data_IF_078163214196
#
_entry.id   IF_078163214196
#
_cell.length_a   1.000
_cell.length_b   1.000
_cell.length_c   1.000
_cell.angle_alpha   90.00
_cell.angle_beta   90.00
_cell.angle_gamma   90.00
#
_symmetry.space_group_name_H-M   'P 1'
#
loop_
_entity.id
_entity.type
_entity.pdbx_description
1 polymer ?
#
# COMPACT_ATOMS: atom_id res chain seq x y z
N UNK A 1 -1.71 12.11 -9.06
CA UNK A 1 -1.67 12.62 -7.89
C UNK A 1 -1.61 13.40 -7.07
N UNK A 2 -0.84 14.76 -7.57
CA UNK A 2 -1.29 16.08 -7.39
C UNK A 2 -3.22 16.53 -6.78
N UNK A 3 -3.48 16.42 -7.41
CA UNK A 3 -5.28 17.00 -7.47
C UNK A 3 -6.05 16.70 -6.15
N UNK A 4 -5.95 15.07 -5.78
CA UNK A 4 -6.47 14.38 -4.60
C UNK A 4 -5.99 14.97 -3.82
N UNK A 5 -4.58 14.68 -3.29
CA UNK A 5 -3.72 15.60 -2.41
C UNK A 5 -3.79 16.77 -1.78
N UNK A 6 -3.94 17.78 -2.58
CA UNK A 6 -4.57 19.22 -2.38
C UNK A 6 -6.06 19.94 -1.97
N UNK A 7 -7.33 18.78 -2.52
CA UNK A 7 -8.32 18.64 -1.82
C UNK A 7 -8.16 18.32 -0.63
N UNK A 8 -7.60 16.93 0.04
CA UNK A 8 -7.87 16.74 1.05
C UNK A 8 -6.87 17.99 2.08
N UNK A 9 -5.69 18.47 1.43
CA UNK A 9 -5.34 19.39 2.48
C UNK A 9 -6.27 20.80 2.10
N UNK A 10 -7.06 20.97 1.15
CA UNK A 10 -7.52 22.46 1.52
C UNK A 10 -9.15 21.69 2.36
N UNK A 11 -9.68 20.55 2.72
CA UNK A 11 -10.49 20.07 3.53
C UNK A 11 -10.16 20.26 4.64
N UNK A 12 -8.82 19.93 5.62
CA UNK A 12 -8.38 20.10 6.41
C UNK A 12 -8.14 21.80 6.78
N UNK A 13 -7.53 22.79 5.41
CA UNK A 13 -7.67 23.58 5.98
C UNK A 13 -9.01 24.69 6.35
N UNK A 14 -9.91 24.04 5.86
CA UNK A 14 -11.34 24.93 5.36
C UNK A 14 -12.24 24.38 7.18
N UNK A 15 -11.53 23.20 7.26
CA UNK A 15 -12.36 22.40 8.42
C UNK A 15 -11.82 22.33 9.78
N UNK A 16 -10.24 22.49 9.45
CA UNK A 16 -9.85 22.46 10.73
C UNK A 16 -9.82 20.98 11.60
N UNK A 17 -9.97 19.91 10.50
CA UNK A 17 -10.01 18.36 10.58
C UNK A 17 -8.60 18.09 10.66
N UNK A 18 -7.83 17.19 11.34
CA UNK A 18 -6.72 16.30 10.93
C UNK A 18 -6.85 15.45 9.60
N UNK A 19 -5.93 16.00 9.07
CA UNK A 19 -5.23 14.88 7.49
C UNK A 19 -4.21 14.12 7.72
N UNK A 20 -4.34 12.82 7.35
CA UNK A 20 -3.73 11.70 7.54
C UNK A 20 -3.75 11.14 5.86
N UNK A 21 -2.51 11.21 5.27
CA UNK A 21 -2.37 10.80 3.90
C UNK A 21 -1.85 9.14 3.68
N UNK A 22 -2.15 8.60 2.90
CA UNK A 22 -1.65 7.15 3.05
C UNK A 22 -0.99 7.02 1.69
N UNK A 23 0.17 5.79 2.05
CA UNK A 23 0.76 5.87 0.92
C UNK A 23 1.63 6.47 0.42
N UNK A 24 2.07 7.74 1.03
CA UNK A 24 2.64 9.08 0.54
C UNK A 24 4.16 9.28 0.23
N UNK A 25 4.79 8.74 -0.83
CA UNK A 25 5.97 8.44 -1.12
C UNK A 25 6.24 8.48 -2.51
N UNK A 26 7.43 8.64 -2.81
CA UNK A 26 8.06 8.35 -4.03
C UNK A 26 7.78 6.92 -4.26
N UNK A 27 8.23 6.76 -6.44
CA UNK A 27 8.24 5.63 -6.59
C UNK A 27 8.91 5.07 -7.56
N UNK A 28 8.59 3.93 -8.34
CA UNK A 28 10.13 3.91 -9.30
C UNK A 28 9.69 4.74 -10.90
N UNK A 29 8.99 5.71 -11.12
CA UNK A 29 8.47 6.51 -11.24
C UNK A 29 8.79 7.85 -11.14
N UNK A 30 9.48 7.77 -9.58
CA UNK A 30 9.52 9.72 -9.55
C UNK A 30 10.63 9.54 -8.28
N UNK A 31 11.40 8.47 -8.37
CA UNK A 31 12.63 8.17 -7.51
C UNK A 31 13.41 9.67 -7.18
N UNK A 32 13.64 9.95 -6.01
CA UNK A 32 14.82 11.27 -6.43
C UNK A 32 14.25 12.75 -6.05
N UNK A 33 13.19 12.39 -5.53
CA UNK A 33 11.80 13.73 -5.82
C UNK A 33 10.70 13.97 -4.50
N UNK A 34 11.70 13.58 -3.54
CA UNK A 34 11.01 13.71 -2.23
C UNK A 34 11.15 15.24 -1.74
N UNK A 35 11.39 16.42 -2.39
CA UNK A 35 11.34 17.68 -1.64
C UNK A 35 10.11 18.37 -2.62
N UNK A 36 9.68 17.44 -4.17
CA UNK A 36 9.00 17.77 -4.85
C UNK A 36 7.71 17.73 -4.33
N UNK A 37 7.29 16.29 -4.03
CA UNK A 37 6.38 15.55 -3.90
C UNK A 37 6.21 16.33 -1.84
N UNK A 38 7.21 16.65 -1.44
CA UNK A 38 6.81 17.50 0.46
C UNK A 38 6.45 18.61 0.22
N UNK A 39 6.62 19.48 -1.14
CA UNK A 39 6.11 21.29 -1.01
C UNK A 39 4.63 21.24 -0.58
N UNK A 40 3.72 20.72 -1.07
CA UNK A 40 2.50 20.66 -0.99
C UNK A 40 1.79 20.13 0.77
N UNK A 41 2.45 19.87 1.07
CA UNK A 41 2.71 19.05 2.54
C UNK A 41 3.01 20.57 3.37
N UNK A 42 4.32 20.24 3.28
CA UNK A 42 5.30 21.92 3.90
C UNK A 42 4.03 23.35 3.61
N UNK A 43 3.70 23.77 2.82
CA UNK A 43 3.16 24.52 2.67
C UNK A 43 1.67 24.31 3.53
N UNK A 44 1.01 23.00 3.26
CA UNK A 44 -0.08 23.45 4.19
C UNK A 44 -0.05 23.25 5.75
N UNK A 45 1.07 22.73 5.98
CA UNK A 45 2.02 22.61 7.98
C UNK A 45 1.84 24.12 8.17
N UNK A 46 2.82 24.56 6.92
CA UNK A 46 3.07 26.42 7.71
C UNK A 46 1.63 27.30 7.50
N UNK A 47 0.22 26.11 6.97
CA UNK A 47 -1.13 27.27 7.28
C UNK A 47 -1.70 26.78 8.31
N UNK A 48 -0.98 26.07 9.07
CA UNK A 48 -1.48 25.41 10.46
C UNK A 48 -2.57 24.20 10.30
N UNK A 49 -2.57 23.26 8.89
CA UNK A 49 -2.90 22.03 8.88
C UNK A 49 -2.04 20.73 9.33
N UNK A 50 -3.21 20.70 10.56
CA UNK A 50 -2.39 19.25 11.29
C UNK A 50 -2.69 17.43 10.08
N UNK A 51 -1.08 17.54 9.34
CA UNK A 51 -0.96 16.75 8.61
C UNK A 51 0.15 15.62 8.97
N UNK A 52 -0.34 14.56 8.94
CA UNK A 52 0.18 13.23 8.59
C UNK A 52 0.41 12.18 7.52
N UNK A 53 1.39 11.23 7.93
CA UNK A 53 1.53 10.99 6.95
C UNK A 53 2.31 9.37 6.86
N UNK A 54 1.91 7.96 5.96
CA UNK A 54 2.32 6.92 6.16
C UNK A 54 2.96 6.51 4.73
N UNK A 55 3.79 5.30 5.10
CA UNK A 55 4.29 4.78 3.45
C UNK A 55 5.07 3.67 4.13
N UNK A 56 5.40 2.61 2.92
CA UNK A 56 5.32 1.35 2.49
C UNK A 56 6.59 1.48 1.55
N UNK A 57 7.83 0.38 1.89
CA UNK A 57 9.08 0.70 1.17
C UNK A 57 9.11 0.00 0.19
N UNK A 58 8.33 -0.15 -1.13
CA UNK A 58 8.49 -1.04 -1.96
C UNK A 58 8.36 0.01 -3.52
N UNK A 59 8.95 -0.38 -4.90
CA UNK A 59 9.38 1.01 -5.64
C UNK A 59 7.49 1.13 -6.28
N UNK A 60 6.83 0.20 -6.23
CA UNK A 60 5.43 -0.01 -6.75
C UNK A 60 4.12 -0.28 -5.91
N UNK A 61 3.46 -0.30 -5.72
CA UNK A 61 1.96 -0.45 -5.15
C UNK A 61 1.36 -1.57 -5.97
N UNK A 62 -0.09 -1.89 -5.44
CA UNK A 62 -0.94 -2.98 -5.87
C UNK A 62 -2.61 -1.65 -5.49
N UNK A 63 -3.25 -2.25 -6.19
CA UNK A 63 -4.75 -1.75 -6.09
C UNK A 63 -5.76 -2.21 -6.85
N UNK A 64 -6.64 -1.60 -7.23
CA UNK A 64 -8.05 -1.85 -8.03
C UNK A 64 -7.72 -1.71 -9.78
N UNK A 65 -7.99 -2.04 -10.74
CA UNK A 65 -7.68 -1.87 -11.60
C UNK A 65 -9.00 -0.24 -12.27
N UNK A 66 -10.02 -0.32 -11.35
CA UNK A 66 -11.10 1.14 -11.56
C UNK A 66 -9.99 2.61 -11.53
N UNK A 67 -9.45 2.20 -10.66
CA UNK A 67 -8.00 3.15 -9.92
C UNK A 67 -7.95 4.20 -11.26
N UNK A 68 -7.93 3.66 -12.71
CA UNK A 68 -7.15 3.89 -13.69
C UNK A 68 -8.51 4.73 -14.47
N UNK A 69 -9.89 4.71 -13.89
CA UNK A 69 -10.99 4.75 -14.61
C UNK A 69 -11.14 6.06 -14.83
N UNK A 70 -11.80 6.80 -15.51
CA UNK A 70 -12.50 8.75 -15.40
C UNK A 70 -13.77 8.37 -14.01
N UNK A 71 -13.84 10.16 -13.78
CA UNK A 71 -14.27 9.47 -12.34
C UNK A 71 -16.11 9.84 -12.78
N UNK A 72 -16.47 10.08 -13.97
CA UNK A 72 -17.97 9.94 -14.81
C UNK A 72 -18.49 8.28 -14.74
N UNK A 73 -17.06 7.29 -14.75
CA UNK A 73 -17.75 5.59 -14.81
C UNK A 73 -17.88 5.32 -13.44
N UNK A 74 -17.44 5.79 -12.07
CA UNK A 74 -17.75 5.63 -10.93
C UNK A 74 -19.13 6.21 -10.15
N UNK A 75 -19.69 7.20 -11.34
CA UNK A 75 -20.88 7.91 -10.41
C UNK A 75 -22.04 6.49 -10.54
N UNK A 76 -22.85 6.68 -9.45
CA UNK A 76 -23.87 5.79 -9.40
C UNK A 76 -23.60 4.15 -8.82
N UNK A 77 -22.52 4.17 -8.75
CA UNK A 77 -21.99 2.97 -7.90
C UNK A 77 -21.72 1.56 -8.42
N UNK A 78 -21.18 0.23 -8.45
CA UNK A 78 -20.90 -0.74 -8.20
C UNK A 78 -21.86 -1.17 -9.75
N UNK A 79 -23.15 -1.14 -9.50
CA UNK A 79 -23.90 -1.98 -10.24
C UNK A 79 -24.46 -0.64 -11.62
N UNK A 80 -24.01 0.37 -11.26
CA UNK A 80 -24.28 1.20 -12.52
C UNK A 80 -22.88 0.79 -13.66
N UNK A 81 -21.86 1.14 -12.80
CA UNK A 81 -20.85 0.89 -13.63
C UNK A 81 -20.64 -0.34 -14.14
N UNK A 82 -21.31 -1.17 -13.75
CA UNK A 82 -21.13 -2.76 -14.56
C UNK A 82 -22.23 -2.87 -15.38
N UNK A 83 -23.60 -2.12 -15.34
CA UNK A 83 -23.90 -1.54 -16.80
C UNK A 83 -23.14 -0.70 -17.77
N UNK A 84 -22.63 0.25 -17.50
CA UNK A 84 -21.96 1.11 -18.27
C UNK A 84 -20.44 0.12 -19.03
N UNK A 85 -19.88 -1.31 -18.58
CA UNK A 85 -18.94 -1.96 -19.07
C UNK A 85 -19.74 -2.79 -20.16
N UNK A 86 -21.16 -3.50 -19.78
CA UNK A 86 -21.76 -3.90 -20.50
C UNK A 86 -22.66 -3.71 -21.97
N UNK A 87 -22.81 -2.05 -22.13
CA UNK A 87 -23.04 -1.64 -23.16
C UNK A 87 -22.14 -0.98 -23.96
N UNK A 88 -21.85 -1.31 -25.17
CA UNK A 88 -20.90 -1.61 -26.05
C UNK A 88 -20.68 -0.37 -26.51
N UNK A 89 -21.47 1.20 -26.58
CA UNK A 89 -21.14 2.60 -27.10
C UNK A 89 -20.26 2.97 -25.68
N UNK A 90 -20.47 2.68 -24.37
CA UNK A 90 -19.94 3.54 -23.54
C UNK A 90 -19.09 2.34 -23.10
N UNK A 91 -18.76 1.48 -23.44
CA UNK A 91 -17.54 0.45 -23.33
C UNK A 91 -16.55 0.66 -24.49
N UNK A 92 -16.53 1.21 -25.31
CA UNK A 92 -16.19 1.91 -26.62
C UNK A 92 -15.43 3.23 -26.43
N UNK A 93 -16.56 4.19 -25.63
CA UNK A 93 -16.10 5.24 -25.21
C UNK A 93 -14.88 5.38 -24.29
N UNK A 94 -15.04 4.44 -23.36
CA UNK A 94 -14.58 3.99 -21.90
C UNK A 94 -12.89 3.64 -22.65
N UNK A 95 -12.63 2.92 -23.35
CA UNK A 95 -11.62 2.24 -23.66
C UNK A 95 -11.07 3.45 -25.09
N UNK A 96 -11.51 4.09 -25.38
CA UNK A 96 -10.84 5.02 -25.99
C UNK A 96 -10.58 6.56 -25.37
N UNK A 97 -11.09 6.92 -24.54
CA UNK A 97 -10.44 7.50 -23.52
C UNK A 97 -9.36 7.06 -22.16
N UNK A 98 -9.46 5.60 -22.17
CA UNK A 98 -8.36 5.10 -21.32
C UNK A 98 -6.95 5.24 -22.60
N UNK A 99 -7.07 4.56 -24.03
CA UNK A 99 -6.15 4.88 -24.98
C UNK A 99 -5.47 6.21 -25.17
N UNK A 100 -6.25 7.37 -24.84
CA UNK A 100 -6.11 8.87 -24.76
C UNK A 100 -5.42 9.08 -23.95
N UNK A 101 -4.91 8.36 -22.68
CA UNK A 101 -4.43 8.85 -21.56
C UNK A 101 -2.41 8.06 -21.86
N UNK A 102 -2.06 8.01 -20.94
CA UNK A 102 -0.63 7.85 -20.67
C UNK A 102 -0.49 5.90 -20.54
N UNK A 103 -1.21 5.59 -21.84
CA UNK A 103 -1.33 4.19 -21.43
C UNK A 103 -0.09 2.98 -21.46
N UNK A 104 1.42 3.92 -21.38
CA UNK A 104 2.59 3.16 -21.12
C UNK A 104 2.32 2.90 -19.40
N UNK A 105 1.92 3.69 -18.65
CA UNK A 105 1.09 3.24 -17.40
C UNK A 105 1.06 1.78 -17.15
N UNK A 106 -0.29 1.13 -17.79
CA UNK A 106 -0.81 0.22 -17.71
C UNK A 106 -0.22 -1.52 -18.23
N UNK A 107 1.04 -0.82 -19.26
CA UNK A 107 1.96 -1.96 -19.47
C UNK A 107 2.58 -2.40 -17.77
N UNK A 108 3.02 -1.72 -17.03
CA UNK A 108 3.42 -2.38 -15.59
C UNK A 108 3.19 -2.26 -14.67
N UNK A 109 1.70 -3.00 -15.01
CA UNK A 109 0.78 -3.69 -13.90
C UNK A 109 0.58 -5.44 -14.43
N UNK A 110 0.38 -5.95 -13.37
CA UNK A 110 -0.11 -7.84 -13.55
C UNK A 110 -1.32 -7.91 -12.38
N UNK A 111 -1.84 -8.77 -13.16
CA UNK A 111 -2.90 -9.35 -12.00
C UNK A 111 -2.29 -10.20 -10.94
N UNK A 112 -2.76 -9.56 -9.42
CA UNK A 112 -2.42 -10.48 -8.29
C UNK A 112 -3.78 -11.10 -7.79
N UNK A 113 -4.68 -11.26 -8.11
CA UNK A 113 -6.00 -12.32 -7.84
C UNK A 113 -7.02 -11.87 -8.58
N UNK A 114 -7.79 -13.34 -8.80
CA UNK A 114 -8.97 -12.85 -10.02
C UNK A 114 -10.25 -13.90 -9.42
N UNK A 115 -11.37 -13.55 -9.32
CA UNK A 115 -12.23 -14.55 -8.55
C UNK A 115 -13.19 -15.48 -9.25
N UNK A 116 -12.90 -15.29 -10.60
CA UNK A 116 -13.33 -16.53 -11.53
C UNK A 116 -12.30 -17.47 -11.88
N UNK A 117 -12.90 -18.81 -11.69
CA UNK A 117 -11.94 -20.05 -12.24
C UNK A 117 -11.93 -20.10 -13.72
N UNK A 118 -12.65 -19.15 -14.71
CA UNK A 118 -12.23 -19.28 -15.82
C UNK A 118 -10.82 -18.36 -16.15
N UNK A 119 -10.93 -17.38 -15.48
CA UNK A 119 -9.55 -16.31 -15.82
C UNK A 119 -8.43 -16.33 -14.57
N UNK A 120 -8.44 -17.38 -13.59
CA UNK A 120 -7.89 -17.56 -12.89
C UNK A 120 -6.36 -17.72 -13.29
N UNK A 121 -5.90 -18.13 -14.57
CA UNK A 121 -4.52 -18.53 -15.19
C UNK A 121 -4.44 -17.09 -15.14
N UNK A 122 -4.69 -16.29 -15.54
CA UNK A 122 -4.57 -14.73 -15.69
C UNK A 122 -3.30 -13.80 -14.42
N UNK A 123 -3.74 -14.37 -12.81
CA UNK A 123 -2.75 -14.26 -11.91
C UNK A 123 -1.42 -14.09 -11.73
N UNK A 124 -0.75 -13.25 -12.06
CA UNK A 124 0.47 -13.26 -11.92
C UNK A 124 0.96 -12.58 -13.78
N UNK A 125 0.43 -12.74 -14.34
CA UNK A 125 0.88 -12.11 -15.94
C UNK A 125 0.39 -10.89 -16.03
N UNK A 126 1.42 -10.60 -16.48
CA UNK A 126 1.22 -9.25 -17.10
C UNK A 126 -0.19 -8.69 -18.03
N UNK A 127 -1.18 -7.41 -18.06
CA UNK A 127 -1.63 -7.10 -18.55
C UNK A 127 -1.37 -7.08 -20.05
N UNK A 128 -0.18 -6.96 -20.47
CA UNK A 128 0.19 -6.93 -22.09
C UNK A 128 -0.20 -8.27 -22.77
N UNK A 129 0.69 -9.42 -21.66
CA UNK A 129 0.70 -10.60 -22.23
C UNK A 129 -0.79 -11.43 -21.93
N UNK A 130 -1.46 -11.03 -21.15
CA UNK A 130 -3.32 -11.42 -20.86
C UNK A 130 -3.98 -10.81 -22.18
N UNK A 131 -3.81 -9.04 -22.56
CA UNK A 131 -4.10 -8.57 -24.09
C UNK A 131 -3.22 -9.43 -25.04
N UNK A 132 -2.37 -9.67 -25.31
CA UNK A 132 -1.52 -10.04 -26.40
C UNK A 132 -2.48 -11.68 -26.36
N UNK A 133 -3.16 -12.93 -25.48
CA UNK A 133 -3.21 -13.64 -25.48
C UNK A 133 -4.84 -13.74 -26.01
N UNK A 134 -5.82 -12.39 -25.13
CA UNK A 134 -7.09 -12.08 -26.21
C UNK A 134 -6.72 -11.82 -27.36
N UNK A 135 -6.01 -11.31 -28.03
CA UNK A 135 -5.85 -10.48 -29.52
C UNK A 135 -6.65 -9.25 -29.32
N UNK A 136 -6.52 -8.55 -28.13
CA UNK A 136 -6.89 -7.22 -28.36
C UNK A 136 -5.94 -5.80 -27.70
N UNK A 137 -6.32 -4.69 -27.33
CA UNK A 137 -5.64 -4.01 -26.81
C UNK A 137 -6.07 -4.22 -25.18
N UNK A 138 -5.13 -3.63 -24.37
CA UNK A 138 -4.63 -3.20 -22.26
C UNK A 138 -5.79 -3.19 -22.12
N UNK A 139 -6.32 -1.66 -22.65
CA UNK A 139 -7.75 -1.13 -22.15
C UNK A 139 -8.69 -2.05 -22.74
N UNK A 140 -9.01 -2.54 -23.51
CA UNK A 140 -10.07 -3.56 -23.78
C UNK A 140 -10.29 -4.54 -22.80
N UNK A 141 -8.52 -5.07 -22.86
CA UNK A 141 -8.80 -6.57 -22.34
C UNK A 141 -8.93 -6.05 -20.88
N UNK A 142 -8.90 -5.10 -20.02
CA UNK A 142 -9.16 -4.18 -18.72
C UNK A 142 -10.66 -3.88 -18.19
N UNK A 143 -11.30 -3.72 -19.30
CA UNK A 143 -12.68 -3.63 -19.24
C UNK A 143 -14.03 -5.13 -19.37
N UNK A 144 -12.98 -5.64 -20.44
CA UNK A 144 -13.42 -7.04 -20.74
C UNK A 144 -13.41 -7.90 -19.43
N UNK A 145 -12.14 -8.44 -18.49
CA UNK A 145 -12.13 -8.59 -17.23
C UNK A 145 -12.51 -8.08 -16.13
N UNK A 146 -12.57 -7.05 -16.13
CA UNK A 146 -13.51 -6.16 -15.14
C UNK A 146 -14.95 -6.68 -15.39
N UNK A 147 -15.24 -6.51 -16.36
CA UNK A 147 -16.93 -7.11 -16.37
C UNK A 147 -17.17 -8.31 -15.89
N UNK A 148 -16.41 -9.25 -16.58
CA UNK A 148 -16.38 -10.67 -16.42
C UNK A 148 -16.30 -10.85 -14.83
N UNK A 149 -15.38 -10.60 -14.09
CA UNK A 149 -14.63 -10.52 -12.60
C UNK A 149 -15.67 -9.73 -11.55
N UNK A 150 -17.04 -8.74 -12.31
CA UNK A 150 -17.79 -7.79 -11.73
C UNK A 150 -16.69 -7.40 -10.84
N UNK A 151 -15.90 -6.84 -11.35
CA UNK A 151 -14.69 -6.13 -10.65
C UNK A 151 -13.86 -6.70 -9.53
N UNK A 152 -14.08 -7.96 -9.20
CA UNK A 152 -13.70 -8.89 -8.03
C UNK A 152 -12.42 -9.18 -8.71
N UNK A 153 -11.49 -8.57 -8.88
CA UNK A 153 -10.06 -9.28 -9.53
C UNK A 153 -8.84 -7.25 -9.42
N UNK A 154 -7.32 -8.04 -8.73
CA UNK A 154 -6.41 -6.91 -8.29
C UNK A 154 -5.62 -6.54 -9.25
N UNK A 155 -5.01 -5.71 -8.98
CA UNK A 155 -3.39 -5.52 -9.40
C UNK A 155 -2.24 -5.28 -8.83
N UNK A 156 -1.60 -5.70 -8.89
CA UNK A 156 -0.13 -4.74 -8.71
C UNK A 156 0.97 -4.54 -9.72
N UNK A 157 1.63 -3.21 -9.32
CA UNK A 157 2.94 -2.83 -10.36
C UNK A 157 3.84 -3.96 -10.48
N UNK A 158 4.34 -4.09 -11.99
CA UNK A 158 5.47 -4.89 -11.81
C UNK A 158 6.97 -4.07 -11.34
N UNK A 159 7.26 -4.74 -10.25
CA UNK A 159 8.98 -4.26 -9.97
C UNK A 159 10.05 -3.92 -11.12
N UNK A 160 10.36 -2.36 -11.11
CA UNK A 160 11.80 -2.25 -11.71
C UNK A 160 12.58 -3.52 -11.89
N UNK A 161 13.10 -3.30 -12.70
CA UNK A 161 14.52 -4.79 -12.70
C UNK A 161 15.91 -3.74 -12.59
N UNK A 162 15.72 -2.30 -12.01
CA UNK A 162 16.88 -1.72 -12.35
C UNK A 162 17.03 -1.72 -11.03
N UNK A 163 18.41 -2.42 -10.23
CA UNK A 163 18.72 -1.97 -8.83
C UNK A 163 19.29 -0.96 -8.40
N UNK A 164 18.99 0.33 -9.04
CA UNK A 164 19.66 1.43 -9.14
C UNK A 164 18.39 2.23 -8.57
N UNK A 165 17.26 2.15 -9.05
CA UNK A 165 16.17 2.49 -8.94
C UNK A 165 15.08 2.16 -7.42
N UNK A 166 15.44 0.74 -7.06
CA UNK A 166 15.21 0.09 -6.04
C UNK A 166 16.02 0.69 -4.97
N UNK A 167 17.33 1.35 -5.38
CA UNK A 167 18.57 2.23 -3.96
C UNK A 167 17.26 2.95 -3.45
N UNK A 168 17.51 3.79 -5.20
CA UNK A 168 16.74 5.56 -5.10
C UNK A 168 15.59 5.59 -4.41
N UNK A 169 14.54 4.66 -4.29
CA UNK A 169 13.16 4.49 -3.82
C UNK A 169 13.36 4.20 -1.96
N UNK A 170 14.41 3.35 -1.94
CA UNK A 170 14.81 3.07 -0.51
C UNK A 170 15.68 4.35 0.12
N UNK A 171 16.43 4.74 -0.60
CA UNK A 171 16.67 6.36 0.50
C UNK A 171 15.54 7.27 0.44
N UNK A 172 14.83 7.56 -0.36
CA UNK A 172 13.31 8.36 -0.45
C UNK A 172 12.66 7.37 0.98
N UNK A 173 12.41 6.60 0.61
CA UNK A 173 11.99 6.26 1.88
C UNK A 173 12.60 6.48 3.21
N UNK A 174 13.88 6.23 3.48
CA UNK A 174 14.25 6.63 4.35
C UNK A 174 14.25 7.75 4.80
N UNK A 175 14.71 8.44 4.23
CA UNK A 175 14.57 10.18 4.25
C UNK A 175 13.35 10.69 4.51
N UNK A 176 12.17 9.80 4.26
CA UNK A 176 10.67 10.65 4.31
C UNK A 176 10.53 9.99 6.32
N UNK A 177 10.79 8.89 6.59
CA UNK A 177 10.59 8.59 7.77
C UNK A 177 11.75 9.33 8.95
N UNK A 178 12.69 9.81 8.29
CA UNK A 178 13.60 10.33 9.18
C UNK A 178 12.92 12.09 9.76
N UNK A 179 11.61 12.05 8.97
CA UNK A 179 10.45 13.47 9.33
C UNK A 179 9.37 12.75 10.50
N UNK A 180 9.25 13.49 11.82
CA UNK A 180 8.29 13.54 12.90
C UNK A 180 6.67 13.14 12.94
N UNK A 181 6.78 13.49 11.18
CA UNK A 181 4.41 13.44 10.65
C UNK A 181 4.69 11.86 9.72
N UNK A 182 5.58 11.29 9.76
CA UNK A 182 5.80 10.10 8.95
C UNK A 182 5.22 8.99 10.19
N UNK A 183 4.87 8.15 9.26
CA UNK A 183 4.55 6.40 9.75
C UNK A 183 4.67 6.10 8.87
N UNK A 184 4.35 4.34 9.43
CA UNK A 184 4.58 3.49 8.73
C UNK A 184 3.07 2.43 8.40
N UNK A 185 2.49 2.13 7.15
CA UNK A 185 1.70 1.71 6.67
C UNK A 185 1.52 0.67 6.12
N UNK A 186 1.31 -0.74 5.83
CA UNK A 186 1.56 -2.04 4.73
C UNK A 186 0.92 -1.60 3.59
N UNK A 187 -0.62 -0.75 3.48
CA UNK A 187 -1.00 -0.62 2.72
C UNK A 187 -1.59 -2.13 2.20
N UNK A 188 -1.93 -3.17 2.74
CA UNK A 188 -2.11 -4.66 2.76
C UNK A 188 -3.24 -4.72 1.65
N UNK A 189 -3.66 -5.47 0.79
CA UNK A 189 -4.63 -6.18 0.08
C UNK A 189 -4.24 -7.50 0.42
N UNK A 190 -4.75 -8.61 1.10
CA UNK A 190 -4.14 -9.89 1.87
C UNK A 190 -5.22 -10.54 0.78
N UNK A 191 -5.57 -10.37 -0.24
CA UNK A 191 -6.20 -11.31 -1.34
C UNK A 191 -5.37 -11.95 -2.29
N UNK A 192 -5.68 -13.18 -2.64
CA UNK A 192 -5.23 -13.74 -3.62
C UNK A 192 -3.68 -14.57 -3.53
N UNK A 193 -3.21 -15.75 -4.10
CA UNK A 193 -1.56 -16.29 -3.91
C UNK A 193 -0.34 -15.10 -4.64
N UNK A 194 -0.71 -14.23 -5.37
CA UNK A 194 0.05 -13.28 -5.94
C UNK A 194 0.14 -11.93 -5.44
N UNK A 195 -0.49 -11.55 -4.27
CA UNK A 195 -0.31 -10.61 -3.55
C UNK A 195 0.66 -9.59 -3.61
N UNK A 196 0.84 -8.38 -2.94
CA UNK A 196 1.98 -7.52 -3.38
C UNK A 196 2.77 -7.80 -1.79
N UNK A 197 4.06 -8.26 -1.95
CA UNK A 197 4.76 -8.40 -1.03
C UNK A 197 4.56 -7.25 0.48
N UNK A 198 4.11 -6.28 -0.13
CA UNK A 198 3.91 -5.19 1.21
C UNK A 198 3.04 -6.02 2.59
N UNK A 199 2.53 -7.03 2.37
CA UNK A 199 1.15 -7.09 2.84
C UNK A 199 2.27 -8.27 4.44
N UNK A 200 2.94 -8.50 3.99
CA UNK A 200 4.19 -9.59 4.58
C UNK A 200 5.25 -8.80 5.26
N UNK A 201 5.69 -8.02 3.94
CA UNK A 201 6.87 -7.59 4.47
C UNK A 201 7.25 -6.05 5.04
N UNK A 202 6.45 -5.04 4.75
CA UNK A 202 6.66 -3.62 4.98
C UNK A 202 7.22 -3.48 6.67
N UNK A 203 6.87 -3.98 7.58
CA UNK A 203 7.55 -3.45 8.98
C UNK A 203 8.58 -4.32 9.07
N UNK A 204 8.89 -5.68 8.84
CA UNK A 204 10.52 -6.42 9.04
C UNK A 204 11.84 -5.64 8.30
N UNK A 205 10.93 -5.39 7.11
CA UNK A 205 11.93 -4.82 5.88
C UNK A 205 12.68 -3.53 6.52
N UNK A 206 11.50 -2.45 7.04
CA UNK A 206 11.99 -1.19 7.57
C UNK A 206 12.83 -1.69 8.92
N UNK A 207 11.78 -2.08 9.62
CA UNK A 207 12.65 -2.54 10.79
C UNK A 207 14.50 -3.39 10.84
N UNK A 208 14.50 -4.26 9.88
CA UNK A 208 15.45 -4.86 9.53
C UNK A 208 16.55 -4.45 8.50
N UNK A 209 16.76 -4.93 7.15
CA UNK A 209 17.81 -4.38 6.30
C UNK A 209 17.84 -3.04 6.00
N UNK A 210 16.49 -1.91 5.55
CA UNK A 210 16.59 -0.50 5.37
C UNK A 210 17.30 0.03 6.81
N UNK A 211 16.58 -0.04 7.90
CA UNK A 211 17.21 0.69 9.09
C UNK A 211 18.78 0.34 9.25
N UNK A 212 19.21 -1.17 8.75
CA UNK A 212 20.87 -1.13 9.02
C UNK A 212 21.32 -0.57 8.30
N UNK A 213 21.16 -0.40 6.65
CA UNK A 213 21.94 -0.19 5.68
C UNK A 213 21.51 1.33 5.41
N UNK A 214 21.32 1.76 6.31
CA UNK A 214 20.61 3.30 6.44
C UNK A 214 21.40 4.13 7.54
N UNK A 215 22.06 3.27 8.84
CA UNK A 215 22.29 3.79 10.25
C UNK A 215 21.42 3.83 10.93
N UNK A 216 19.85 3.92 10.75
CA UNK A 216 18.56 4.35 11.40
C UNK A 216 18.77 3.75 12.73
N UNK A 217 18.10 4.77 13.69
CA UNK A 217 18.38 3.61 14.99
C UNK A 217 16.94 3.23 15.25
N UNK A 218 17.11 2.50 15.70
CA UNK A 218 16.15 1.20 15.90
C UNK A 218 15.01 1.86 16.51
N UNK A 219 14.80 2.66 17.84
CA UNK A 219 14.11 3.18 18.85
C UNK A 219 13.26 4.24 17.76
N UNK A 220 13.73 4.90 16.94
CA UNK A 220 13.19 5.77 16.00
C UNK A 220 12.27 5.39 15.37
N UNK A 221 12.65 4.06 14.35
CA UNK A 221 11.83 3.04 13.45
C UNK A 221 10.31 2.32 14.49
N UNK A 222 10.77 2.40 15.62
CA UNK A 222 9.97 1.83 16.18
C UNK A 222 9.24 2.79 16.78
N UNK A 223 9.42 3.96 17.22
CA UNK A 223 8.34 5.55 17.31
C UNK A 223 7.46 5.24 16.02
N UNK A 224 8.13 5.47 14.81
CA UNK A 224 6.99 5.12 13.80
C UNK A 224 6.09 4.50 13.64
N UNK A 225 6.36 3.07 14.01
CA UNK A 225 5.47 2.03 13.82
C UNK A 225 4.36 1.57 14.75
N UNK A 226 4.58 2.25 15.83
CA UNK A 226 3.71 2.34 17.21
C UNK A 226 3.05 3.46 17.77
N UNK A 227 4.16 4.20 18.24
CA UNK A 227 3.72 5.75 19.03
C UNK A 227 2.81 6.80 18.16
N UNK A 228 3.31 7.03 17.19
CA UNK A 228 3.07 7.93 16.31
C UNK A 228 1.42 7.33 15.41
N UNK A 229 1.41 6.46 14.70
CA UNK A 229 0.15 5.77 15.05
C UNK A 229 -0.90 5.83 16.02
N UNK A 230 -0.62 5.54 16.96
CA UNK A 230 -1.17 5.35 18.29
C UNK A 230 -1.90 6.77 18.89
N UNK A 231 -0.54 7.75 19.26
CA UNK A 231 -1.03 9.15 19.20
C UNK A 231 -2.09 9.79 18.03
N UNK A 232 -2.02 9.26 16.56
CA UNK A 232 -2.64 10.11 15.39
C UNK A 232 -3.95 9.35 15.98
N UNK A 233 -4.52 8.21 15.35
CA UNK A 233 -5.51 7.97 15.68
C UNK A 233 -6.27 7.26 17.02
N UNK A 234 -5.81 7.57 18.16
CA UNK A 234 -6.43 8.40 19.35
C UNK A 234 -6.28 6.38 20.19
N UNK A 235 -5.76 6.00 19.71
CA UNK A 235 -5.65 4.68 20.33
C UNK A 235 -5.13 4.62 21.76
N UNK A 236 -6.25 4.82 22.97
CA UNK A 236 -5.09 4.87 24.23
C UNK A 236 -5.19 3.64 24.82
N UNK A 237 -3.94 3.89 25.49
CA UNK A 237 -3.33 2.63 26.64
C UNK A 237 -2.53 1.99 25.23
N UNK A 238 -2.28 2.33 24.15
CA UNK A 238 -1.21 1.38 23.10
C UNK A 238 0.34 2.03 22.92
N UNK A 239 1.23 1.51 21.74
CA UNK A 239 1.90 2.27 21.34
C UNK A 239 3.11 2.70 22.19
N UNK A 240 2.94 2.17 23.38
CA UNK A 240 4.48 2.43 24.38
C UNK A 240 4.18 1.41 25.69
N UNK A 241 5.55 1.24 25.91
CA UNK A 241 5.70 0.07 27.08
C UNK A 241 5.69 0.95 27.93
N UNK A 242 4.55 0.66 28.98
CA UNK A 242 4.32 1.15 30.21
C UNK A 242 3.27 0.73 31.13
N UNK A 243 3.51 0.98 32.35
CA UNK A 243 2.39 0.44 33.49
C UNK A 243 1.13 0.51 33.19
N UNK A 244 -0.24 0.14 33.06
CA UNK A 244 -1.41 0.26 32.71
C UNK A 244 -1.66 0.11 31.60
N UNK A 245 -0.78 -0.31 30.62
CA UNK A 245 -1.08 -0.08 28.83
C UNK A 245 -1.72 -1.29 28.50
N UNK A 246 -1.62 -1.47 27.38
CA UNK A 246 -2.35 -3.22 27.27
C UNK A 246 -0.86 -3.59 26.25
N UNK A 247 -0.90 -4.95 26.89
CA UNK A 247 0.20 -5.48 26.89
C UNK A 247 0.23 -6.31 25.25
N UNK A 248 -0.22 -5.44 24.21
CA UNK A 248 0.46 -5.68 22.67
C UNK A 248 2.08 -5.93 21.99
N UNK A 249 2.90 -6.74 22.70
CA UNK A 249 4.45 -6.65 22.00
C UNK A 249 5.17 -7.41 21.32
N UNK A 250 5.58 -6.86 20.60
CA UNK A 250 6.42 -7.28 19.31
C UNK A 250 8.27 -7.63 20.22
N UNK A 251 8.63 -8.75 20.28
CA UNK A 251 9.69 -8.91 20.63
C UNK A 251 11.03 -9.57 19.85
N UNK A 252 11.41 -8.67 18.54
CA UNK A 252 12.20 -9.36 17.76
C UNK A 252 13.86 -9.01 18.35
N UNK A 253 14.99 -9.40 17.66
CA UNK A 253 16.20 -9.32 17.52
C UNK A 253 16.57 -8.14 16.24
N UNK A 254 17.16 -7.06 16.96
CA UNK A 254 17.25 -6.07 15.52
C UNK A 254 18.11 -5.88 14.71
N UNK A 255 19.35 -7.31 15.22
CA UNK A 255 20.01 -7.90 13.85
C UNK A 255 19.96 -8.67 13.04
N UNK A 256 18.79 -9.62 13.53
CA UNK A 256 18.20 -10.52 12.57
C UNK A 256 17.09 -10.45 11.63
N UNK A 257 16.29 -9.40 12.72
CA UNK A 257 14.79 -9.42 12.08
C UNK A 257 15.06 -8.73 10.47
N UNK A 258 14.01 -9.68 9.32
CA UNK A 258 14.37 -9.01 8.26
C UNK A 258 12.71 -9.90 7.39
N UNK A 259 12.78 -9.30 6.02
CA UNK A 259 11.57 -9.84 5.51
C UNK A 259 12.05 -10.53 4.33
N UNK A 260 11.14 -11.82 4.14
CA UNK A 260 11.37 -12.88 3.24
C UNK A 260 10.73 -13.23 2.07
N UNK A 261 9.59 -11.94 1.81
CA UNK A 261 8.89 -11.57 0.72
C UNK A 261 9.10 -11.47 -0.39
N UNK A 262 9.00 -11.64 -1.62
CA UNK A 262 9.22 -11.25 -2.73
C UNK A 262 7.84 -11.09 -3.64
N UNK A 263 8.50 -11.17 -4.85
CA UNK A 263 7.01 -10.52 -5.68
C UNK A 263 7.03 -11.90 -6.33
N UNK A 264 7.69 -12.80 -6.17
CA UNK A 264 7.92 -14.10 -6.53
C UNK A 264 6.79 -14.98 -5.43
N UNK A 265 7.40 -14.84 -4.26
CA UNK A 265 7.02 -15.46 -3.04
C UNK A 265 6.83 -14.69 -2.18
N UNK A 266 5.46 -13.92 -1.96
CA UNK A 266 4.90 -13.03 -1.00
C UNK A 266 4.31 -12.80 -0.05
N UNK A 267 4.28 -14.18 0.52
CA UNK A 267 3.22 -15.04 1.49
C UNK A 267 4.35 -15.21 2.60
N UNK A 268 5.84 -15.04 2.55
CA UNK A 268 7.27 -15.62 3.34
C UNK A 268 6.88 -14.81 4.78
N UNK A 269 6.61 -15.69 5.73
CA UNK A 269 6.56 -15.02 6.97
C UNK A 269 8.45 -14.06 7.32
N UNK A 270 8.49 -13.27 7.50
CA UNK A 270 9.68 -12.67 8.31
C UNK A 270 10.69 -13.71 9.62
N UNK A 271 11.84 -12.99 10.01
CA UNK A 271 12.52 -14.05 10.48
C UNK A 271 13.25 -12.60 11.62
N UNK A 272 13.43 -13.28 12.83
CA UNK A 272 13.81 -12.55 13.93
C UNK A 272 12.77 -11.82 14.80
N UNK A 273 11.89 -12.97 14.48
CA UNK A 273 10.78 -12.24 15.85
C UNK A 273 10.14 -13.77 15.98
N UNK A 274 10.98 -13.61 17.72
CA UNK A 274 10.59 -14.92 18.41
C UNK A 274 9.18 -15.04 18.99
N UNK A 275 8.37 -14.02 19.22
CA UNK A 275 7.72 -13.63 20.33
C UNK A 275 6.29 -12.70 20.04
N UNK A 276 5.02 -12.61 19.66
CA UNK A 276 4.64 -12.09 19.48
C UNK A 276 3.00 -12.15 20.70
N UNK A 277 2.71 -10.85 21.53
CA UNK A 277 1.72 -11.06 22.34
C UNK A 277 0.84 -10.06 21.98
N UNK A 278 -0.57 -10.05 22.38
CA UNK A 278 -1.82 -9.22 22.34
C UNK A 278 -3.01 -9.58 22.91
N UNK A 279 -3.09 -8.19 23.82
CA UNK A 279 -3.87 -8.41 25.03
C UNK A 279 -3.22 -9.33 26.31
N UNK A 280 -1.59 -9.22 25.90
CA UNK A 280 -1.16 -9.92 26.90
C UNK A 280 -1.13 -11.81 26.72
N UNK A 281 -1.56 -12.17 25.81
CA UNK A 281 -1.66 -13.61 25.46
C UNK A 281 -0.42 -13.62 24.01
N UNK A 282 0.50 -15.06 24.41
CA UNK A 282 1.54 -15.53 23.44
C UNK A 282 0.48 -15.96 21.99
N UNK A 283 0.99 -15.03 20.80
CA UNK A 283 0.00 -14.93 19.31
C UNK A 283 1.25 -16.26 18.32
N UNK A 284 2.74 -15.59 18.85
CA UNK A 284 4.05 -16.29 18.19
C UNK A 284 5.09 -16.19 19.47
N UNK A 285 4.90 -17.62 19.43
CA UNK A 285 5.74 -18.05 20.18
C UNK A 285 6.91 -19.04 19.53
N UNK A 286 8.44 -18.72 19.51
CA UNK A 286 9.48 -19.81 19.29
C UNK A 286 9.15 -18.90 17.43
N UNK A 287 8.73 -18.27 16.76
CA UNK A 287 8.44 -17.81 15.52
C UNK A 287 7.76 -18.66 14.83
N UNK A 288 6.09 -19.46 15.90
CA UNK A 288 5.62 -20.49 15.27
C UNK A 288 4.22 -20.03 15.49
N UNK A 289 3.47 -19.48 14.82
CA UNK A 289 1.96 -19.21 15.24
C UNK A 289 1.56 -20.04 16.23
N UNK A 290 0.78 -19.66 17.62
CA UNK A 290 0.36 -20.51 18.99
C UNK A 290 -1.26 -21.18 18.03
N UNK A 291 -2.11 -20.07 17.34
CA UNK A 291 -3.40 -20.54 16.88
C UNK A 291 -4.50 -19.22 18.26
N UNK A 292 -4.00 -18.87 18.97
CA UNK A 292 -4.60 -17.92 19.58
C UNK A 292 -4.87 -16.69 19.28
N UNK A 293 -6.53 -16.25 19.48
CA UNK A 293 -7.28 -15.73 18.83
C UNK A 293 -7.62 -14.33 20.05
N UNK A 294 -6.50 -13.54 20.46
CA UNK A 294 -6.53 -12.88 21.91
C UNK A 294 -7.19 -11.02 21.10
N UNK A 295 -6.95 -10.97 19.67
CA UNK A 295 -7.33 -9.71 19.19
C UNK A 295 -8.58 -8.87 19.31
N UNK A 296 -9.12 -7.75 19.57
CA UNK A 296 -10.11 -7.05 19.79
C UNK A 296 -10.27 -5.91 18.82
N UNK A 297 -11.45 -5.88 18.59
CA UNK A 297 -12.20 -4.43 17.46
C UNK A 297 -11.88 -3.19 18.50
N UNK A 298 -10.93 -2.65 18.31
CA UNK A 298 -10.64 -1.03 18.47
C UNK A 298 -11.76 -0.43 18.43
N UNK A 299 -12.53 0.86 19.04
CA UNK A 299 -12.56 2.02 18.48
C UNK A 299 -11.74 3.12 18.93
N UNK A 300 -11.62 4.35 17.97
CA UNK A 300 -10.57 5.74 18.41
C UNK A 300 -12.03 6.24 19.48
N UNK A 301 -11.33 6.57 20.49
CA UNK A 301 -11.76 7.58 21.34
C UNK A 301 -12.03 8.93 20.66
#
# INVERSE_FOLDING_TARGET
FGGGVEEALEIGRRSGVKVHIEHYRTSASNAGQVDQIMEPIERAKSDGVDVTLELYPYPVGSGHPLSHFPSWFHEGGTEVALRRLADSETKAMLIRELESRDSEILHNYSWTWIASDANRHYEGMSFGDVAAERGTSIEQMICEVMLEERFSCGLRGVPPQSARLWRAVEEDVMSLLDRPDYMVGSDAIPVGGLQHPRAWGTFPRILGRLRRRHGYPVEQVVQRLTQNPARRFGLAERGEIREGFQADICIFDPEMINDLSSFEDPMMHPIGIPHVLVNGQSVVENSECTGIMSGEGIRAV
#
